data_IF_306889515586
#
_entry.id   IF_306889515586
#
_cell.length_a   1.000
_cell.length_b   1.000
_cell.length_c   1.000
_cell.angle_alpha   90.00
_cell.angle_beta   90.00
_cell.angle_gamma   90.00
#
_symmetry.space_group_name_H-M   'P 1'
#
loop_
_entity.id
_entity.type
_entity.pdbx_description
1 polymer ?
#
# COMPACT_ATOMS: atom_id res chain seq x y z
N UNK A 1 -7.00 10.22 -22.63
CA UNK A 1 -6.85 8.62 -22.46
C UNK A 1 -6.33 8.15 -21.33
N UNK A 2 -7.32 7.53 -20.47
CA UNK A 2 -6.75 6.92 -19.14
C UNK A 2 -5.66 6.39 -19.30
N UNK A 3 -4.40 6.00 -18.63
CA UNK A 3 -3.08 5.71 -18.33
C UNK A 3 -2.67 5.62 -17.00
N UNK A 4 -1.50 4.47 -17.18
CA UNK A 4 -0.90 4.14 -15.66
C UNK A 4 0.26 5.69 -15.49
N UNK A 5 0.34 6.06 -14.63
CA UNK A 5 1.53 7.21 -14.73
C UNK A 5 2.49 6.84 -13.75
N UNK A 6 1.67 6.43 -12.54
CA UNK A 6 2.95 5.71 -11.18
C UNK A 6 2.93 4.49 -10.90
N UNK A 7 3.71 3.56 -10.57
CA UNK A 7 3.35 2.17 -9.80
C UNK A 7 4.75 2.64 -8.99
N UNK A 8 3.95 1.69 -7.96
CA UNK A 8 4.60 1.57 -6.41
C UNK A 8 4.35 0.46 -5.69
N UNK A 9 5.70 -0.28 -5.38
CA UNK A 9 5.67 -1.67 -4.02
C UNK A 9 5.64 -1.28 -2.74
N UNK A 10 5.12 -1.57 -1.75
CA UNK A 10 5.75 -1.06 0.00
C UNK A 10 6.00 -2.73 0.35
N UNK A 11 7.28 -2.98 0.45
CA UNK A 11 8.05 -4.40 0.79
C UNK A 11 7.47 -4.90 2.36
N UNK A 12 7.53 -3.88 3.32
CA UNK A 12 7.26 -3.00 4.56
C UNK A 12 5.85 -3.16 4.56
N UNK A 13 5.22 -3.33 5.18
CA UNK A 13 3.67 -2.44 5.86
C UNK A 13 4.62 -1.46 7.06
N UNK A 14 3.63 -0.31 6.21
CA UNK A 14 4.12 0.64 7.41
C UNK A 14 5.16 1.57 6.58
N UNK A 15 6.26 1.18 5.94
CA UNK A 15 7.10 1.96 5.45
C UNK A 15 6.95 2.22 4.00
N UNK A 16 8.04 2.76 3.65
CA UNK A 16 7.67 4.11 2.37
C UNK A 16 7.63 2.87 1.13
N UNK A 17 7.16 3.89 -0.29
CA UNK A 17 6.90 3.73 -1.37
C UNK A 17 8.30 3.50 -1.97
N UNK A 18 8.49 2.15 -3.04
CA UNK A 18 9.06 1.94 -4.19
C UNK A 18 9.04 2.27 -5.66
N UNK A 19 8.88 3.46 -5.97
CA UNK A 19 8.76 3.69 -7.30
C UNK A 19 9.46 2.58 -8.02
N UNK A 20 8.45 1.99 -9.05
CA UNK A 20 8.86 1.06 -10.13
C UNK A 20 8.66 1.45 -11.75
N UNK A 21 9.29 1.02 -12.65
CA UNK A 21 8.68 1.08 -14.04
C UNK A 21 7.67 0.33 -14.10
N UNK A 22 7.16 -1.03 -13.72
CA UNK A 22 6.59 -1.95 -13.65
C UNK A 22 6.04 -2.52 -12.46
N UNK A 23 5.16 -3.44 -12.36
CA UNK A 23 4.97 -4.15 -11.60
C UNK A 23 4.23 -5.56 -11.65
N UNK A 24 4.66 -6.34 -11.37
CA UNK A 24 4.74 -8.57 -11.91
C UNK A 24 3.52 -8.62 -10.85
N UNK A 25 2.35 -9.47 -11.51
CA UNK A 25 1.21 -9.73 -10.33
C UNK A 25 0.75 -11.20 -10.78
N UNK A 26 0.83 -11.88 -9.99
CA UNK A 26 -0.23 -13.09 -10.00
C UNK A 26 -1.55 -13.43 -9.41
N UNK A 27 -2.25 -13.76 -9.88
CA UNK A 27 -3.97 -14.33 -9.43
C UNK A 27 -3.38 -14.84 -8.09
N UNK A 28 -2.73 -15.86 -8.08
CA UNK A 28 -2.46 -16.70 -6.91
C UNK A 28 -1.89 -15.85 -5.64
N UNK A 29 -1.15 -14.86 -5.70
CA UNK A 29 -0.08 -14.07 -4.82
C UNK A 29 -0.16 -13.03 -5.14
N UNK A 30 -1.45 -12.18 -5.80
CA UNK A 30 -1.28 -10.78 -6.08
C UNK A 30 0.45 -10.16 -6.68
N UNK A 31 0.76 -8.77 -6.04
CA UNK A 31 1.67 -8.00 -6.41
C UNK A 31 2.95 -8.87 -5.82
N UNK A 32 3.63 -9.11 -6.52
CA UNK A 32 4.83 -9.64 -6.03
C UNK A 32 5.97 -8.31 -5.31
N UNK A 33 6.56 -9.12 -3.95
CA UNK A 33 7.37 -7.96 -2.87
C UNK A 33 6.36 -7.18 -2.90
N UNK A 34 4.97 -7.43 -2.42
CA UNK A 34 4.28 -5.90 -1.57
C UNK A 34 3.84 -6.42 -0.56
N UNK A 35 4.01 -6.15 0.49
CA UNK A 35 3.39 -6.48 2.19
C UNK A 35 4.02 -7.64 2.12
N UNK A 36 4.97 -7.91 1.89
CA UNK A 36 5.17 -9.90 2.02
C UNK A 36 6.34 -9.93 3.41
N UNK A 37 6.66 -8.42 3.95
CA UNK A 37 7.10 -8.13 5.37
C UNK A 37 6.70 -7.29 6.21
N UNK A 38 6.58 -7.35 7.56
CA UNK A 38 6.03 -6.00 8.20
C UNK A 38 6.88 -6.42 9.91
N UNK A 39 6.87 -5.48 10.45
CA UNK A 39 7.61 -5.06 12.00
C UNK A 39 6.18 -5.50 12.73
N UNK A 40 5.99 -6.63 13.45
CA UNK A 40 4.79 -6.78 14.42
C UNK A 40 5.70 -6.04 15.74
N UNK A 41 4.42 -5.81 16.44
CA UNK A 41 4.98 -4.92 17.81
C UNK A 41 5.67 -5.78 18.54
N UNK A 42 6.05 -5.69 19.90
CA UNK A 42 6.76 -6.93 20.42
C UNK A 42 6.18 -7.05 21.37
N UNK A 43 4.99 -6.91 21.39
CA UNK A 43 3.54 -8.00 22.55
C UNK A 43 2.93 -8.87 21.55
N UNK A 44 3.38 -8.68 19.81
CA UNK A 44 2.30 -9.14 18.68
C UNK A 44 3.26 -10.57 18.69
N UNK A 45 2.40 -11.49 18.85
CA UNK A 45 2.52 -13.23 18.32
C UNK A 45 2.45 -13.33 17.19
N UNK A 46 3.08 -13.84 16.64
CA UNK A 46 2.54 -14.19 14.75
C UNK A 46 3.82 -15.40 14.63
N UNK A 47 3.03 -16.76 14.18
CA UNK A 47 3.82 -17.90 13.50
C UNK A 47 3.72 -18.02 12.19
N UNK A 48 5.37 -17.75 11.87
CA UNK A 48 5.41 -18.23 10.06
C UNK A 48 5.20 -19.32 9.68
N UNK A 49 4.79 -20.21 10.79
CA UNK A 49 4.15 -21.65 9.82
C UNK A 49 3.20 -21.96 9.46
N UNK A 50 1.95 -21.15 11.02
CA UNK A 50 0.23 -21.58 10.88
C UNK A 50 0.08 -19.78 10.52
N UNK A 51 0.39 -18.73 9.55
CA UNK A 51 -0.11 -17.85 9.41
C UNK A 51 -1.38 -17.05 9.62
N UNK A 52 -2.01 -16.40 10.68
CA UNK A 52 -2.99 -15.86 10.56
C UNK A 52 -3.16 -14.39 10.50
N UNK A 53 -4.06 -14.16 9.83
CA UNK A 53 -4.28 -12.52 9.52
C UNK A 53 -4.76 -11.78 10.81
N UNK A 54 -3.64 -10.38 10.65
CA UNK A 54 -3.74 -9.79 12.05
C UNK A 54 -4.16 -8.55 11.64
N UNK A 55 -4.96 -7.84 12.37
CA UNK A 55 -5.32 -6.35 11.69
C UNK A 55 -3.84 -5.39 11.66
N UNK A 56 -3.87 -4.11 11.52
CA UNK A 56 -3.04 -3.46 11.08
C UNK A 56 -2.18 -3.29 12.56
N UNK A 57 -3.31 -2.69 13.93
CA UNK A 57 -3.03 -2.48 15.14
C UNK A 57 -1.85 -2.86 16.00
N UNK A 58 -1.54 -4.82 15.14
CA UNK A 58 -0.32 -5.53 15.49
C UNK A 58 0.74 -5.17 15.34
N UNK A 59 1.01 -4.03 14.14
CA UNK A 59 1.76 -4.14 13.53
C UNK A 59 2.58 -2.47 13.62
N UNK A 60 4.24 -2.03 13.54
CA UNK A 60 3.93 -0.77 13.27
C UNK A 60 3.68 -0.34 11.98
N UNK A 61 2.90 0.83 11.78
CA UNK A 61 2.32 1.51 11.07
C UNK A 61 1.85 3.21 11.05
N UNK A 62 2.20 3.90 10.16
CA UNK A 62 1.58 5.42 9.60
C UNK A 62 0.82 5.81 10.80
N UNK A 63 -0.54 5.57 11.01
CA UNK A 63 -1.29 5.60 12.28
C UNK A 63 -1.26 5.81 13.35
N UNK A 64 -0.01 4.83 14.05
CA UNK A 64 0.41 4.78 15.13
C UNK A 64 1.75 5.68 15.18
N UNK A 65 2.67 5.48 14.02
CA UNK A 65 3.82 5.70 14.20
C UNK A 65 4.09 6.38 12.97
N UNK A 66 3.69 7.94 12.83
CA UNK A 66 4.06 8.89 11.83
C UNK A 66 5.48 9.30 11.91
N UNK A 67 6.76 9.01 12.77
CA UNK A 67 8.00 8.87 12.34
C UNK A 67 8.51 8.06 11.25
N UNK A 68 8.12 6.87 10.87
CA UNK A 68 8.13 6.17 10.13
C UNK A 68 8.13 6.46 8.89
N UNK A 69 7.43 7.67 8.68
CA UNK A 69 7.32 8.63 6.82
C UNK A 69 8.76 9.23 6.79
N UNK A 70 9.51 9.83 8.11
CA UNK A 70 10.61 9.92 7.48
C UNK A 70 11.72 9.32 6.97
N UNK A 71 11.58 8.17 6.67
CA UNK A 71 12.08 7.24 6.45
C UNK A 71 11.63 6.90 4.74
N UNK A 72 13.05 6.53 4.20
CA UNK A 72 12.87 5.85 2.78
C UNK A 72 13.76 4.40 2.98
N UNK A 73 13.15 3.55 2.29
CA UNK A 73 13.41 2.15 2.11
C UNK A 73 13.33 1.35 0.78
N UNK A 74 14.22 0.95 0.89
CA UNK A 74 14.43 0.09 -0.68
C UNK A 74 14.38 -2.00 -0.58
N UNK A 75 14.08 -2.27 -0.68
CA UNK A 75 14.27 -3.73 -0.92
C UNK A 75 14.69 -4.00 -2.19
N UNK A 76 15.96 -4.73 -2.25
CA UNK A 76 16.13 -6.01 -3.70
C UNK A 76 16.07 -7.33 -3.62
N UNK A 77 14.70 -7.70 -3.98
CA UNK A 77 14.09 -9.00 -3.89
C UNK A 77 15.40 -10.74 -4.74
N UNK A 78 16.26 -9.68 -5.26
CA UNK A 78 17.34 -10.72 -5.66
C UNK A 78 18.35 -10.81 -4.39
N UNK A 79 18.69 -9.63 -4.13
CA UNK A 79 19.85 -9.92 -2.36
C UNK A 79 19.36 -10.53 -1.28
N UNK A 80 17.89 -10.14 -1.40
CA UNK A 80 17.01 -10.25 0.14
C UNK A 80 17.93 -8.62 0.95
N UNK A 81 18.05 -7.81 0.44
CA UNK A 81 18.83 -6.52 0.97
C UNK A 81 17.85 -5.73 1.12
N UNK A 82 17.93 -4.95 2.81
CA UNK A 82 16.62 -3.44 2.73
C UNK A 82 17.55 -2.70 3.26
N UNK A 83 17.45 -1.61 2.44
CA UNK A 83 18.20 -0.54 3.06
C UNK A 83 17.15 0.63 3.33
N UNK A 84 17.57 1.21 4.36
CA UNK A 84 17.01 2.25 5.39
C UNK A 84 17.94 3.67 5.04
N UNK A 85 16.71 4.79 4.50
CA UNK A 85 17.64 6.34 4.40
C UNK A 85 16.85 7.11 5.60
N UNK A 86 17.38 8.15 5.73
CA UNK A 86 16.91 9.31 6.46
C UNK A 86 17.58 10.03 5.71
N UNK A 87 16.77 11.79 5.25
CA UNK A 87 17.70 12.67 4.82
C UNK A 87 18.69 12.32 3.68
N UNK A 88 18.75 11.59 2.95
CA UNK A 88 19.88 10.83 2.04
C UNK A 88 20.62 10.48 2.43
N UNK A 89 20.69 9.98 3.98
CA UNK A 89 21.93 9.25 4.57
C UNK A 89 21.46 8.37 4.68
N UNK A 90 21.97 6.69 4.53
CA UNK A 90 21.64 5.46 5.01
C UNK A 90 22.16 4.88 6.50
N UNK A 91 20.80 4.98 7.05
CA UNK A 91 21.15 4.77 8.63
C UNK A 91 21.02 2.98 8.74
N UNK A 92 20.70 1.91 7.54
CA UNK A 92 21.13 0.78 7.77
C UNK A 92 20.86 0.12 6.45
N UNK A 93 21.41 -1.10 6.46
CA UNK A 93 21.28 -1.95 5.08
C UNK A 93 21.62 -3.04 5.54
N UNK A 94 21.10 -4.34 5.62
CA UNK A 94 21.04 -5.28 6.10
C UNK A 94 20.03 -6.63 5.52
N UNK A 95 21.23 -7.92 4.89
CA UNK A 95 20.56 -9.03 4.16
C UNK A 95 19.00 -9.52 4.96
N UNK A 96 17.97 -9.74 4.64
CA UNK A 96 16.82 -9.91 5.10
C UNK A 96 16.68 -11.41 5.32
N UNK A 97 17.46 -12.41 4.58
CA UNK A 97 18.06 -13.76 4.19
C UNK A 97 18.40 -14.36 5.41
N UNK A 98 19.36 -13.75 6.17
CA UNK A 98 19.90 -13.82 7.24
C UNK A 98 19.05 -13.71 8.56
N UNK A 99 19.73 -14.45 9.40
CA UNK A 99 18.93 -14.23 10.83
C UNK A 99 19.61 -12.62 11.71
N UNK A 100 20.83 -12.92 11.20
CA UNK A 100 21.32 -11.66 11.96
C UNK A 100 21.12 -9.98 11.40
N UNK A 101 20.77 -9.99 9.99
CA UNK A 101 20.10 -9.14 8.95
C UNK A 101 18.51 -8.62 9.63
N UNK A 102 18.00 -9.72 9.72
CA UNK A 102 17.04 -9.44 10.43
C UNK A 102 16.94 -8.84 11.79
N UNK A 103 18.01 -9.80 12.35
CA UNK A 103 17.78 -9.03 14.14
C UNK A 103 18.56 -6.98 14.02
N UNK A 104 19.24 -6.85 13.39
CA UNK A 104 19.51 -5.70 13.50
C UNK A 104 18.61 -4.33 12.91
N UNK A 105 17.46 -5.04 12.16
CA UNK A 105 16.29 -4.01 11.32
C UNK A 105 15.36 -3.82 12.71
N UNK A 106 15.15 -5.28 13.68
CA UNK A 106 14.43 -5.29 14.39
C UNK A 106 14.85 -4.20 15.60
N UNK A 107 16.14 -4.12 15.93
CA UNK A 107 16.86 -3.33 16.53
C UNK A 107 16.60 -2.14 16.00
N UNK A 108 17.26 -2.03 14.86
CA UNK A 108 16.97 -0.43 14.65
C UNK A 108 15.42 0.18 15.00
N UNK A 109 14.45 -0.97 14.96
CA UNK A 109 12.91 -0.16 14.54
C UNK A 109 12.92 -0.13 15.99
N UNK A 110 13.32 -0.69 17.28
CA UNK A 110 13.34 -0.67 18.50
C UNK A 110 13.71 0.74 19.10
N UNK A 111 14.85 0.76 18.51
CA UNK A 111 15.63 2.10 18.80
C UNK A 111 14.74 3.20 18.04
N UNK A 112 14.47 3.49 17.16
CA UNK A 112 14.06 4.68 16.36
C UNK A 112 12.73 5.01 16.73
N UNK A 113 11.75 3.72 16.82
CA UNK A 113 10.17 4.34 17.21
C UNK A 113 9.93 4.20 18.48
N UNK A 114 10.59 3.36 19.50
CA UNK A 114 11.07 3.81 21.02
C UNK A 114 9.86 3.33 21.70
N UNK A 115 8.94 3.50 22.83
CA UNK A 115 8.03 3.47 23.38
C UNK A 115 6.75 2.62 22.47
N UNK A 116 6.53 3.17 21.87
CA UNK A 116 5.39 2.74 21.00
C UNK A 116 5.34 1.32 19.78
N UNK A 117 6.50 1.37 20.13
CA UNK A 117 7.11 0.13 19.51
C UNK A 117 6.36 -1.24 20.32
N UNK A 118 6.25 -0.86 21.73
CA UNK A 118 5.51 -2.02 22.50
C UNK A 118 6.70 -2.79 22.82
N UNK A 119 8.14 -2.85 22.78
CA UNK A 119 8.91 -3.72 22.87
C UNK A 119 9.48 -4.12 21.66
N UNK A 120 10.75 -4.76 21.75
CA UNK A 120 11.15 -5.10 20.61
C UNK A 120 10.34 -5.16 19.40
N UNK A 121 10.25 -4.92 18.47
CA UNK A 121 9.53 -5.09 16.75
C UNK A 121 9.83 -6.28 16.11
N UNK A 122 9.31 -7.37 15.67
CA UNK A 122 10.08 -8.33 14.84
C UNK A 122 9.32 -8.56 13.94
N UNK A 123 10.87 -8.31 12.73
CA UNK A 123 9.98 -8.54 11.15
C UNK A 123 9.91 -10.12 10.84
N UNK A 124 8.38 -10.02 10.27
CA UNK A 124 7.34 -11.06 10.13
C UNK A 124 7.61 -11.18 8.71
N UNK A 125 7.57 -12.59 8.37
CA UNK A 125 7.19 -12.62 6.91
C UNK A 125 6.89 -14.01 7.07
N UNK A 126 5.41 -14.50 6.11
CA UNK A 126 5.32 -16.08 5.89
C UNK A 126 4.96 -16.23 4.42
N UNK A 127 4.80 -17.63 4.07
CA UNK A 127 4.45 -18.06 2.46
C UNK A 127 3.14 -17.65 2.24
N UNK A 128 3.20 -17.20 1.20
CA UNK A 128 1.19 -17.01 0.78
C UNK A 128 0.98 -15.95 1.53
N UNK A 129 1.79 -15.32 2.36
CA UNK A 129 0.85 -14.15 3.32
C UNK A 129 1.37 -12.73 2.71
N UNK A 130 0.23 -11.85 3.04
CA UNK A 130 0.71 -10.43 2.49
C UNK A 130 0.22 -9.52 4.23
N UNK A 131 0.72 -8.58 4.69
CA UNK A 131 0.13 -7.76 5.63
C UNK A 131 -0.83 -6.50 4.98
N UNK A 132 -1.21 -7.14 4.18
CA UNK A 132 -2.12 -5.88 3.81
C UNK A 132 -3.37 -5.81 4.69
N UNK A 133 -3.78 -4.41 4.44
CA UNK A 133 -4.74 -3.77 5.36
C UNK A 133 -6.12 -4.78 5.32
N UNK A 134 -6.42 -5.37 3.91
CA UNK A 134 -8.00 -6.06 3.44
C UNK A 134 -7.22 -7.95 3.80
N UNK A 135 -6.19 -7.91 4.01
CA UNK A 135 -5.96 -9.31 5.13
C UNK A 135 -6.58 -10.14 5.76
N UNK A 136 -7.51 -9.51 6.39
CA UNK A 136 -8.45 -9.98 7.38
C UNK A 136 -9.93 -10.04 6.83
N UNK A 137 -9.87 -9.68 5.51
CA UNK A 137 -11.47 -9.72 5.06
C UNK A 137 -11.77 -10.93 4.21
N UNK A 138 -10.66 -11.40 3.61
CA UNK A 138 -10.73 -12.37 2.68
C UNK A 138 -9.27 -12.53 2.23
N UNK A 139 -8.71 -14.24 1.33
CA UNK A 139 -7.95 -14.04 0.68
C UNK A 139 -7.57 -13.53 -0.79
N UNK A 140 -8.81 -12.67 -1.06
CA UNK A 140 -8.71 -12.00 -2.54
C UNK A 140 -8.50 -10.64 -2.15
N UNK A 141 -8.96 -9.92 -0.86
CA UNK A 141 -8.30 -8.70 -0.34
C UNK A 141 -6.84 -8.73 0.03
N UNK A 142 -6.39 -9.88 0.64
CA UNK A 142 -5.15 -9.94 1.17
C UNK A 142 -4.13 -10.15 0.08
N UNK A 143 -4.79 -10.16 -1.67
CA UNK A 143 -3.85 -10.00 -2.90
C UNK A 143 -4.07 -8.76 -3.38
N UNK A 144 -5.22 -8.42 -2.98
CA UNK A 144 -6.06 -7.19 -3.82
C UNK A 144 -5.13 -6.04 -4.30
N UNK A 145 -4.86 -5.09 -5.11
CA UNK A 145 -3.58 -3.96 -5.37
C UNK A 145 -4.64 -2.89 -5.70
N UNK A 146 -4.00 -1.88 -4.73
CA UNK A 146 -4.77 -0.52 -4.69
C UNK A 146 -4.55 0.36 -6.18
N UNK A 147 -5.95 0.93 -6.28
CA UNK A 147 -6.09 1.87 -7.61
C UNK A 147 -6.18 3.84 -7.15
N UNK A 148 -5.36 4.18 -7.63
CA UNK A 148 -6.06 5.76 -7.43
C UNK A 148 -6.00 6.94 -8.59
N UNK A 149 -6.50 7.17 -8.59
CA UNK A 149 -7.05 8.18 -9.88
C UNK A 149 -6.67 9.32 -9.29
N UNK A 150 -5.44 10.07 -10.05
CA UNK A 150 -5.11 11.32 -9.62
C UNK A 150 -6.24 12.49 -9.79
N UNK A 151 -6.89 12.48 -10.60
CA UNK A 151 -7.63 13.48 -10.85
C UNK A 151 -9.02 13.53 -9.29
N UNK A 152 -9.48 12.17 -8.79
CA UNK A 152 -9.82 12.40 -7.48
C UNK A 152 -9.23 13.33 -5.94
N UNK A 153 -7.43 12.93 -6.91
CA UNK A 153 -6.73 13.26 -5.68
C UNK A 153 -6.55 15.19 -5.98
N UNK A 154 -6.76 15.58 -7.37
CA UNK A 154 -6.64 16.81 -7.33
C UNK A 154 -8.50 17.99 -7.06
N UNK A 155 -9.15 16.52 -7.22
CA UNK A 155 -10.29 17.37 -6.68
C UNK A 155 -10.46 17.33 -5.17
N UNK A 156 -10.06 16.45 -4.24
CA UNK A 156 -9.79 16.92 -2.52
C UNK A 156 -8.61 17.73 -2.64
N UNK A 157 -7.67 18.33 -3.24
CA UNK A 157 -6.95 19.05 -2.94
C UNK A 157 -7.51 20.54 -3.32
N UNK A 158 -8.38 20.66 -4.26
CA UNK A 158 -9.39 21.91 -4.78
C UNK A 158 -10.29 22.17 -3.51
N UNK A 159 -10.97 21.09 -2.33
CA UNK A 159 -11.46 21.36 -1.50
C UNK A 159 -11.01 21.67 -0.36
N UNK A 160 -9.68 20.99 0.05
CA UNK A 160 -8.81 21.03 1.41
C UNK A 160 -8.02 22.74 1.02
N UNK A 161 -7.79 23.01 -0.51
CA UNK A 161 -7.09 24.80 -0.20
C UNK A 161 -5.54 24.14 0.31
N UNK A 162 -5.13 23.16 -0.19
CA UNK A 162 -3.29 22.80 0.18
C UNK A 162 -3.29 21.53 -0.26
N UNK A 163 -1.78 21.57 -0.79
CA UNK A 163 -1.52 20.16 -1.63
C UNK A 163 -1.74 19.02 -0.92
N UNK A 164 -2.43 18.19 -1.92
CA UNK A 164 -2.77 16.31 -1.49
C UNK A 164 -1.46 15.59 -1.96
N UNK A 165 -0.44 15.24 -0.96
CA UNK A 165 0.41 14.02 -1.95
C UNK A 165 -0.52 13.04 -2.05
N UNK A 166 -0.22 12.69 -3.60
CA UNK A 166 -0.89 11.27 -3.90
C UNK A 166 -0.06 10.00 -3.01
N UNK A 167 1.22 10.04 -2.44
CA UNK A 167 1.25 8.65 -1.93
C UNK A 167 0.44 8.29 -0.55
N UNK A 168 0.29 9.43 0.15
CA UNK A 168 -0.34 9.48 1.67
C UNK A 168 -1.45 8.43 1.49
N UNK A 169 -2.08 7.95 0.15
CA UNK A 169 -2.90 6.97 -0.35
C UNK A 169 -2.19 5.60 -0.17
N UNK A 170 -0.97 5.55 -0.22
CA UNK A 170 0.06 4.10 -0.41
C UNK A 170 -0.90 3.05 -1.29
N UNK A 171 -1.18 4.03 -2.51
CA UNK A 171 -1.93 2.64 -3.70
C UNK A 171 -0.82 2.12 -4.76
N UNK A 172 -0.64 1.37 -4.47
CA UNK A 172 0.08 0.64 -5.86
C UNK A 172 0.16 1.28 -7.32
N UNK A 173 -1.13 1.36 -8.37
CA UNK A 173 -1.03 1.76 -9.06
C UNK A 173 -1.82 2.80 -9.33
N UNK A 174 -0.92 3.90 -9.76
CA UNK A 174 -1.80 5.71 -9.84
C UNK A 174 -1.80 5.79 -11.52
N UNK A 175 -3.02 6.44 -11.63
CA UNK A 175 -3.80 6.48 -13.08
C UNK A 175 -4.37 8.46 -13.18
N UNK A 176 -3.83 8.38 -14.46
CA UNK A 176 -4.52 9.62 -14.52
C UNK A 176 -4.85 9.81 -16.15
N UNK A 177 -6.36 10.80 -16.54
CA UNK A 177 -6.91 10.97 -17.44
C UNK A 177 -8.42 10.45 -17.90
N UNK A 178 -8.85 10.54 -16.32
CA UNK A 178 -10.27 10.04 -16.11
C UNK A 178 -10.99 11.17 -14.98
N UNK A 179 -12.20 11.04 -15.54
CA UNK A 179 -13.17 12.01 -14.40
C UNK A 179 -13.01 11.74 -12.56
N UNK A 180 -12.93 12.69 -11.85
CA UNK A 180 -12.72 12.44 -10.73
C UNK A 180 -13.63 11.52 -10.21
N UNK A 181 -13.50 10.47 -9.22
CA UNK A 181 -14.13 9.33 -8.62
C UNK A 181 -14.89 8.01 -9.65
N UNK A 182 -14.21 8.66 -10.98
CA UNK A 182 -14.84 7.12 -11.76
C UNK A 182 -14.58 6.08 -11.80
N UNK A 183 -13.26 5.98 -10.72
CA UNK A 183 -12.83 4.01 -10.62
C UNK A 183 -13.65 3.81 -9.70
N UNK A 184 -14.58 4.63 -8.37
CA UNK A 184 -15.22 3.68 -7.63
C UNK A 184 -16.27 3.26 -8.43
N UNK A 185 -16.90 3.44 -9.41
CA UNK A 185 -17.58 3.15 -9.96
C UNK A 185 -17.76 1.63 -10.69
N UNK A 186 -16.29 0.90 -10.53
CA UNK A 186 -15.47 -0.32 -11.11
C UNK A 186 -15.99 -1.27 -10.26
N UNK A 187 -16.52 -1.25 -9.01
CA UNK A 187 -16.79 -2.13 -7.90
C UNK A 187 -18.03 -3.49 -8.52
N UNK A 188 -17.65 -4.59 -8.67
CA UNK A 188 -17.82 -5.60 -9.65
C UNK A 188 -17.47 -5.93 -10.57
N UNK A 189 -17.07 -5.03 -11.49
CA UNK A 189 -16.83 -4.90 -12.83
C UNK A 189 -15.28 -5.81 -12.89
N UNK A 190 -14.92 -5.67 -14.07
CA UNK A 190 -13.92 -6.29 -14.71
C UNK A 190 -13.01 -5.04 -15.47
N UNK A 191 -11.96 -4.56 -15.16
CA UNK A 191 -10.98 -3.49 -15.98
C UNK A 191 -9.99 -4.24 -16.66
N UNK A 192 -9.17 -3.79 -17.26
CA UNK A 192 -7.95 -4.01 -17.85
C UNK A 192 -7.13 -2.58 -17.56
N UNK A 193 -5.85 -3.00 -17.42
CA UNK A 193 -4.78 -2.29 -17.54
C UNK A 193 -3.12 -2.78 -18.09
N UNK A 194 -2.99 -2.16 -18.83
CA UNK A 194 -2.48 -3.22 -20.33
C UNK A 194 -3.33 -4.43 -20.57
N UNK A 195 -2.20 -5.01 -20.45
CA UNK A 195 -2.69 -6.87 -20.61
C UNK A 195 -3.13 -7.28 -19.34
N UNK A 196 -3.29 -6.91 -17.84
CA UNK A 196 -3.74 -7.10 -16.74
C UNK A 196 -5.04 -7.51 -16.65
N UNK A 197 -5.90 -8.33 -16.49
CA UNK A 197 -7.22 -8.61 -16.03
C UNK A 197 -7.25 -8.56 -14.67
N UNK A 198 -8.19 -7.60 -14.15
CA UNK A 198 -8.60 -7.32 -12.78
C UNK A 198 -10.03 -6.88 -12.45
N UNK A 199 -10.47 -6.84 -11.20
CA UNK A 199 -12.34 -6.85 -11.06
C UNK A 199 -11.97 -6.00 -9.61
N UNK A 200 -12.68 -4.94 -9.58
CA UNK A 200 -13.36 -4.20 -8.69
C UNK A 200 -13.41 -5.00 -7.36
N UNK A 201 -12.82 -4.51 -6.23
CA UNK A 201 -13.97 -5.66 -5.20
C UNK A 201 -13.95 -4.40 -3.88
N UNK A 202 -13.60 -3.70 -3.84
CA UNK A 202 -14.40 -2.31 -2.78
C UNK A 202 -14.06 -0.88 -3.07
N UNK A 203 -14.57 0.07 -2.89
CA UNK A 203 -14.00 1.20 -2.62
C UNK A 203 -12.95 1.13 -1.62
N UNK A 204 -11.90 2.18 -1.49
CA UNK A 204 -11.07 2.24 -0.37
C UNK A 204 -11.65 3.48 0.81
N UNK A 205 -11.96 2.77 1.65
CA UNK A 205 -11.88 3.90 2.97
C UNK A 205 -11.26 4.09 3.86
N UNK A 206 -10.87 5.38 3.51
CA UNK A 206 -9.86 6.52 3.94
C UNK A 206 -9.67 6.30 6.18
N UNK A 207 -8.37 6.11 6.60
CA UNK A 207 -8.34 6.63 7.80
C UNK A 207 -7.36 7.46 8.14
N UNK A 208 -6.95 7.23 9.59
CA UNK A 208 -5.76 8.64 9.70
C UNK A 208 -4.39 8.27 9.20
N UNK A 209 -4.26 7.11 8.71
CA UNK A 209 -2.98 7.01 8.05
C UNK A 209 -2.37 8.05 7.21
N UNK A 210 -3.70 8.41 6.67
CA UNK A 210 -3.44 9.23 5.19
C UNK A 210 -3.02 10.93 5.61
N UNK A 211 -3.33 10.93 6.91
CA UNK A 211 -2.97 12.51 7.04
C UNK A 211 -1.52 12.90 7.32
N UNK A 212 -0.77 11.18 7.07
CA UNK A 212 0.64 11.51 7.94
C UNK A 212 1.06 12.35 6.41
N UNK A 213 1.88 13.41 6.17
CA UNK A 213 2.90 13.60 5.25
C UNK A 213 3.84 13.12 4.78
N UNK A 214 4.41 12.17 3.67
CA UNK A 214 5.18 11.48 3.42
C UNK A 214 6.84 12.68 3.03
N UNK A 215 6.37 13.90 2.74
CA UNK A 215 7.66 14.92 2.94
C UNK A 215 8.10 15.06 4.43
N UNK A 216 6.98 15.48 4.32
CA UNK A 216 7.24 15.97 6.45
C UNK A 216 7.23 15.27 7.62
N UNK A 217 6.88 13.88 7.71
CA UNK A 217 6.82 12.91 8.03
C UNK A 217 5.70 13.73 9.42
N UNK A 218 5.04 14.44 9.62
CA UNK A 218 3.54 14.84 10.04
C UNK A 218 2.62 14.58 9.62
N UNK A 219 1.93 14.51 10.91
CA UNK A 219 0.04 14.64 10.58
C UNK A 219 -0.47 16.16 10.59
N UNK A 220 -1.23 16.93 9.31
CA UNK A 220 -1.10 17.94 8.54
C UNK A 220 -2.66 18.24 8.34
N UNK A 221 -3.15 17.38 8.19
CA UNK A 221 -4.39 17.66 7.59
C UNK A 221 -5.09 15.98 7.76
N UNK A 222 -6.73 16.60 8.30
CA UNK A 222 -7.51 15.43 8.41
C UNK A 222 -8.20 14.86 7.04
N UNK A 223 -7.30 14.10 6.52
CA UNK A 223 -8.02 14.13 4.91
C UNK A 223 -9.18 13.29 5.21
N UNK A 224 -9.56 11.62 5.86
CA UNK A 224 -10.68 11.38 5.95
C UNK A 224 -11.87 12.38 6.47
N UNK A 225 -11.77 13.54 6.80
CA UNK A 225 -12.83 14.49 7.33
C UNK A 225 -13.45 14.91 6.23
N UNK A 226 -12.33 15.75 5.75
CA UNK A 226 -11.86 16.23 4.50
C UNK A 226 -12.62 15.79 3.52
N UNK A 227 -12.30 14.28 3.66
CA UNK A 227 -13.27 13.59 2.12
C UNK A 227 -15.05 13.85 2.83
N UNK A 228 -14.87 13.19 4.03
CA UNK A 228 -16.70 13.12 4.33
C UNK A 228 -17.52 14.53 4.38
N UNK A 229 -16.85 15.25 4.60
CA UNK A 229 -17.25 16.69 4.80
C UNK A 229 -17.78 17.43 3.43
N UNK A 230 -16.58 17.18 2.50
CA UNK A 230 -17.09 18.20 0.69
C UNK A 230 -17.75 16.48 0.05
N UNK A 231 -17.60 15.88 0.22
CA UNK A 231 -18.17 14.95 -0.92
C UNK A 231 -19.00 13.39 -0.26
N UNK A 232 -19.22 13.65 1.35
CA UNK A 232 -20.05 12.60 1.90
C UNK A 232 -19.59 11.42 1.97
N UNK A 233 -18.37 10.98 1.69
CA UNK A 233 -18.16 9.76 2.15
C UNK A 233 -16.38 9.67 2.53
N UNK A 234 -15.80 8.72 2.80
CA UNK A 234 -14.58 8.69 3.34
C UNK A 234 -13.56 7.79 2.26
N UNK A 235 -14.23 7.48 1.11
CA UNK A 235 -13.13 7.13 0.42
C UNK A 235 -12.43 7.71 -0.70
N UNK A 236 -11.47 7.21 -1.25
CA UNK A 236 -10.94 7.49 -2.39
C UNK A 236 -10.01 6.36 -3.03
N UNK A 237 -9.78 5.69 -4.40
CA UNK A 237 -9.63 5.15 -5.24
C UNK A 237 -10.45 3.62 -4.96
N UNK A 238 -9.44 2.58 -5.31
CA UNK A 238 -10.39 1.56 -5.34
C UNK A 238 -9.04 -0.08 -5.00
N UNK A 239 -10.02 -1.06 -4.14
CA UNK A 239 -8.96 -2.44 -4.78
C UNK A 239 -9.58 -3.19 -5.10
N UNK A 240 -8.63 -3.77 -6.04
CA UNK A 240 -8.61 -4.47 -7.59
C UNK A 240 -8.28 -6.02 -7.02
N UNK A 241 -8.84 -6.92 -7.25
CA UNK A 241 -8.76 -8.47 -7.54
C UNK A 241 -7.85 -8.79 -8.70
N UNK A 242 -6.55 -9.62 -8.63
CA UNK A 242 -6.33 -9.75 -10.24
C UNK A 242 -6.50 -11.22 -10.85
N UNK A 243 -7.31 -11.30 -11.60
CA UNK A 243 -7.75 -12.09 -12.50
C UNK A 243 -6.96 -13.19 -13.26
N UNK A 244 -5.94 -12.30 -13.88
CA UNK A 244 -4.61 -13.01 -15.06
C UNK A 244 -3.42 -12.84 -14.17
N UNK A 245 -2.29 -13.42 -14.39
CA UNK A 245 -1.44 -13.49 -14.66
C UNK A 245 -0.61 -12.17 -15.13
N UNK A 246 0.38 -11.48 -14.95
CA UNK A 246 0.74 -10.02 -16.08
C UNK A 246 1.73 -9.44 -15.68
N UNK A 247 2.41 -8.31 -16.11
CA UNK A 247 2.96 -7.36 -15.81
C UNK A 247 1.93 -6.23 -15.93
N UNK A 248 2.01 -4.90 -15.03
CA UNK A 248 1.48 -3.59 -15.79
C UNK A 248 2.56 -2.62 -15.67
N UNK A 249 2.85 -2.08 -16.87
CA UNK A 249 3.88 -0.64 -16.80
C UNK A 249 3.42 0.41 -16.94
N UNK A 250 4.16 1.75 -16.39
CA UNK A 250 3.99 3.31 -16.78
C UNK A 250 3.63 3.52 -18.13
N UNK A 251 2.85 4.04 -18.45
CA UNK A 251 2.03 4.62 -19.76
C UNK A 251 0.92 2.79 -20.39
N UNK A 252 0.80 2.76 -19.58
CA UNK A 252 -0.56 1.11 -20.01
C UNK A 252 -1.70 1.83 -19.73
N UNK A 253 -2.77 1.42 -20.50
CA UNK A 253 -3.69 2.33 -20.49
C UNK A 253 -4.97 1.47 -19.97
N UNK A 254 -5.93 2.18 -19.56
CA UNK A 254 -7.04 1.47 -18.93
C UNK A 254 -8.48 1.30 -19.94
N UNK A 255 -9.02 0.08 -19.46
CA UNK A 255 -10.40 0.01 -20.33
C UNK A 255 -10.92 -0.83 -19.06
N UNK A 256 -12.40 -0.23 -18.75
CA UNK A 256 -13.24 -0.97 -17.77
C UNK A 256 -14.04 -1.44 -18.83
N UNK A 257 -14.74 -2.90 -18.57
CA UNK A 257 -15.04 -3.62 -19.41
C UNK A 257 -16.78 -3.17 -19.03
N UNK A 258 -17.78 -3.73 -20.07
CA UNK A 258 -19.22 -3.54 -19.64
C UNK A 258 -19.46 -4.39 -19.02
N UNK A 259 -20.31 -4.26 -18.13
CA UNK A 259 -21.05 -4.62 -17.06
C UNK A 259 -21.77 -6.75 -17.91
N UNK A 260 -21.68 -7.44 -17.58
CA UNK A 260 -22.24 -8.85 -18.50
C UNK A 260 -23.88 -7.71 -18.13
N UNK A 261 -24.54 -7.68 -18.76
CA UNK A 261 -26.18 -7.72 -18.97
C UNK A 261 -26.60 -9.13 -17.97
N UNK A 262 -26.99 -9.20 -16.79
CA UNK A 262 -27.49 -10.59 -16.46
C UNK A 262 -28.67 -10.95 -17.33
N UNK A 263 -28.15 -12.52 -17.83
CA UNK A 263 -28.91 -12.85 -18.59
C UNK A 263 -29.93 -13.12 -17.67
N UNK A 264 -31.53 -12.43 -18.32
CA UNK A 264 -32.47 -12.63 -17.58
C UNK A 264 -32.94 -13.94 -18.17
#
# INVERSE_FOLDING_TARGET
MAEVTALYRYPVKGLSAEPLPALTLARASGLAFDREYALALGTTAFDPQNPEPLDKGYFLMLRSNEVLAALATRFDPETGQLTITRDGATMLSEDLTLPEGREAVELFFEAYVGPAAKGRPRLVRAADHKFTDGSVISPAFMRAVSLINLASVRALEERTGGAVHPLRFRANIYVDGLEPWAEMDWVGREVTVGRLRLRGLARTPRCAAVDVNPETARRDTNLPKALKRNFGHVDLGIYLEVLSDGAVAVGDRLNVMPQAEDAA
#
